data_IF_904683371837
#
_entry.id   IF_904683371837
#
_cell.length_a   1.000
_cell.length_b   1.000
_cell.length_c   1.000
_cell.angle_alpha   90.00
_cell.angle_beta   90.00
_cell.angle_gamma   90.00
#
_symmetry.space_group_name_H-M   'P 1'
#
loop_
_entity.id
_entity.type
_entity.pdbx_description
1 polymer ?
#
# COMPACT_ATOMS: atom_id res chain seq x y z
N UNK A 1 3.55 -11.57 -31.06
CA UNK A 1 4.54 -10.86 -31.18
C UNK A 1 3.28 -10.28 -29.49
N UNK A 2 2.56 -11.17 -28.49
CA UNK A 2 1.91 -10.28 -27.65
C UNK A 2 3.20 -9.52 -26.49
N UNK A 3 3.38 -8.35 -26.51
CA UNK A 3 4.00 -7.35 -25.92
C UNK A 3 3.80 -8.05 -24.20
N UNK A 4 4.32 -8.44 -23.36
CA UNK A 4 3.80 -8.92 -22.00
C UNK A 4 3.79 -7.28 -21.35
N UNK A 5 2.70 -7.07 -21.43
CA UNK A 5 2.43 -6.22 -20.61
C UNK A 5 3.21 -6.24 -18.90
N UNK A 6 4.35 -5.64 -19.08
CA UNK A 6 5.48 -5.69 -17.85
C UNK A 6 4.46 -5.64 -16.04
N UNK A 7 4.82 -5.71 -15.10
CA UNK A 7 4.45 -5.28 -14.18
C UNK A 7 5.12 -4.21 -13.98
N UNK A 8 4.18 -3.37 -13.50
CA UNK A 8 4.39 -2.06 -13.42
C UNK A 8 3.28 -1.58 -12.08
N UNK A 9 4.46 -1.42 -11.19
CA UNK A 9 3.61 -1.30 -9.91
C UNK A 9 3.69 0.35 -9.56
N UNK A 10 3.98 1.28 -10.79
CA UNK A 10 3.67 2.38 -10.16
C UNK A 10 2.21 2.65 -10.72
N UNK A 11 1.83 2.01 -11.77
CA UNK A 11 0.30 1.83 -11.82
C UNK A 11 -0.86 1.90 -10.90
N UNK A 12 -0.45 1.07 -9.53
CA UNK A 12 -1.20 1.25 -8.15
C UNK A 12 -0.71 2.68 -7.47
N UNK A 13 -0.05 3.42 -7.88
CA UNK A 13 0.16 4.81 -7.11
C UNK A 13 -1.23 5.70 -7.61
N UNK A 14 -1.67 6.02 -6.18
CA UNK A 14 -2.66 6.81 -5.73
C UNK A 14 -2.74 8.56 -6.22
N UNK A 15 -3.51 8.79 -7.54
CA UNK A 15 -3.51 10.30 -7.41
C UNK A 15 -3.98 11.16 -5.94
N UNK A 16 -3.41 12.13 -6.21
CA UNK A 16 -3.87 13.19 -4.13
C UNK A 16 -4.94 13.33 -4.36
N UNK A 17 -6.13 13.32 -5.32
CA UNK A 17 -7.39 12.90 -5.27
C UNK A 17 -8.22 11.70 -4.52
N UNK A 18 -7.86 10.43 -4.58
CA UNK A 18 -7.94 9.09 -4.63
C UNK A 18 -7.31 9.31 -3.05
N UNK A 19 -5.92 9.78 -3.14
CA UNK A 19 -5.33 9.45 -1.34
C UNK A 19 -6.05 10.42 -0.74
N UNK A 20 -6.79 11.27 -1.05
CA UNK A 20 -7.41 12.54 -0.29
C UNK A 20 -8.84 11.80 0.33
N UNK A 21 -9.43 11.18 -0.98
CA UNK A 21 -11.24 10.05 -0.67
C UNK A 21 -10.92 9.11 0.01
N UNK A 22 -9.85 8.41 0.33
CA UNK A 22 -9.30 7.68 1.04
C UNK A 22 -9.31 8.14 2.67
N UNK A 23 -8.28 9.02 2.80
CA UNK A 23 -9.01 9.87 4.29
C UNK A 23 -9.85 10.14 4.55
N UNK A 24 -11.13 10.65 3.70
CA UNK A 24 -12.34 10.86 4.44
C UNK A 24 -12.97 9.68 4.39
N UNK A 25 -12.60 8.68 3.88
CA UNK A 25 -13.83 7.53 3.71
C UNK A 25 -12.94 6.78 5.37
N UNK A 26 -11.66 6.78 5.68
CA UNK A 26 -11.40 6.59 7.43
C UNK A 26 -11.75 7.24 8.03
N UNK A 27 -11.74 8.97 7.84
CA UNK A 27 -12.36 9.45 8.69
C UNK A 27 -13.89 9.46 9.03
N UNK A 28 -14.41 8.73 8.30
CA UNK A 28 -15.98 8.76 8.21
C UNK A 28 -16.26 7.78 8.85
N UNK A 29 -15.41 6.75 8.68
CA UNK A 29 -15.67 5.43 9.19
C UNK A 29 -15.09 5.07 10.87
N UNK A 30 -14.45 5.85 11.28
CA UNK A 30 -14.18 6.19 12.82
C UNK A 30 -14.72 7.12 13.51
N UNK A 31 -15.48 8.33 12.89
CA UNK A 31 -16.56 8.77 13.13
C UNK A 31 -18.14 8.18 14.11
N UNK A 32 -18.23 7.22 12.84
CA UNK A 32 -19.30 6.29 13.64
C UNK A 32 -19.17 5.37 15.37
N UNK A 33 -17.94 5.57 15.86
CA UNK A 33 -17.51 5.78 17.37
C UNK A 33 -16.34 6.60 17.52
N UNK A 34 -16.84 8.01 17.44
CA UNK A 34 -15.74 8.98 17.37
C UNK A 34 -14.70 8.83 19.38
N UNK A 35 -15.75 8.62 20.57
CA UNK A 35 -15.74 8.45 21.71
C UNK A 35 -13.62 7.78 21.62
N UNK A 36 -14.51 6.32 21.19
CA UNK A 36 -13.01 5.18 21.09
C UNK A 36 -12.20 5.59 19.93
N UNK A 37 -12.17 6.35 19.01
CA UNK A 37 -11.34 6.89 17.21
C UNK A 37 -10.62 7.82 17.87
N UNK A 38 -11.23 9.07 19.07
CA UNK A 38 -10.60 10.29 18.68
C UNK A 38 -9.70 10.81 18.44
N UNK A 39 -7.97 9.93 19.07
CA UNK A 39 -6.85 10.14 18.92
C UNK A 39 -6.77 9.61 17.08
N UNK A 40 -7.29 8.42 16.36
CA UNK A 40 -7.09 8.37 15.47
C UNK A 40 -8.13 9.09 14.53
N UNK A 41 -8.69 9.92 14.72
CA UNK A 41 -9.62 11.00 13.73
C UNK A 41 -8.68 12.39 13.80
N UNK A 42 -7.98 12.62 14.79
CA UNK A 42 -7.17 13.70 15.28
C UNK A 42 -5.62 13.40 14.37
N UNK A 43 -5.26 12.10 14.33
CA UNK A 43 -4.59 11.89 13.54
C UNK A 43 -4.45 11.82 11.92
N UNK A 44 -5.73 11.20 11.40
CA UNK A 44 -6.04 10.74 10.25
C UNK A 44 -6.37 12.56 9.33
N UNK A 45 -7.11 13.51 10.74
CA UNK A 45 -7.12 14.63 9.84
C UNK A 45 -5.46 15.68 9.94
N UNK A 46 -4.95 15.16 10.17
CA UNK A 46 -3.50 15.69 10.35
C UNK A 46 -3.12 14.78 9.28
N UNK A 47 -2.80 13.72 8.84
CA UNK A 47 -2.72 13.23 7.59
C UNK A 47 -2.88 13.80 6.63
N UNK A 48 -4.20 14.01 6.33
CA UNK A 48 -4.85 14.38 5.72
C UNK A 48 -4.34 15.85 5.05
N UNK A 49 -4.38 16.88 5.81
CA UNK A 49 -3.78 18.29 5.79
C UNK A 49 -2.39 18.13 5.17
N UNK A 50 -1.77 17.01 5.74
CA UNK A 50 -0.26 17.25 4.94
C UNK A 50 -0.17 16.47 3.23
N UNK A 51 -1.35 15.81 3.68
CA UNK A 51 -1.36 15.33 1.53
C UNK A 51 -2.31 16.79 1.17
N UNK A 52 -2.61 17.63 1.47
CA UNK A 52 -3.38 18.44 1.01
C UNK A 52 -2.69 19.86 0.53
N UNK A 53 -1.18 20.18 1.54
CA UNK A 53 -0.02 20.58 1.30
C UNK A 53 0.68 20.32 0.80
N UNK A 54 0.86 18.88 0.07
CA UNK A 54 2.06 18.47 -0.32
C UNK A 54 1.82 18.09 -2.31
N UNK A 55 2.90 18.80 -2.88
CA UNK A 55 2.54 18.31 -4.64
C UNK A 55 2.27 17.04 -5.03
N UNK A 56 1.80 17.00 -6.23
CA UNK A 56 1.24 15.27 -6.58
C UNK A 56 2.82 14.64 -7.34
N UNK A 57 4.08 15.41 -7.38
CA UNK A 57 4.97 14.12 -7.74
C UNK A 57 5.60 13.73 -6.08
N UNK A 58 5.36 14.26 -5.38
CA UNK A 58 6.50 14.17 -4.31
C UNK A 58 5.41 13.26 -3.29
N UNK A 59 4.23 13.73 -3.62
CA UNK A 59 2.84 12.69 -3.30
C UNK A 59 3.55 11.50 -4.06
N UNK A 60 3.39 11.27 -5.10
CA UNK A 60 3.34 9.73 -6.04
C UNK A 60 4.71 9.16 -5.81
N UNK A 61 5.63 9.71 -5.45
CA UNK A 61 7.06 9.24 -4.81
C UNK A 61 6.60 8.91 -3.46
N UNK A 62 6.60 9.39 -2.21
CA UNK A 62 6.62 9.12 -1.25
C UNK A 62 5.52 7.57 -1.39
N UNK A 63 4.63 7.31 -2.04
CA UNK A 63 2.79 6.21 -2.51
C UNK A 63 3.72 5.11 -3.00
N UNK A 64 4.61 5.57 -3.92
CA UNK A 64 4.64 4.55 -4.80
C UNK A 64 6.07 3.22 -3.41
N UNK A 65 7.02 4.00 -2.42
CA UNK A 65 7.79 3.94 -1.77
C UNK A 65 6.87 3.41 -0.53
N UNK A 66 5.80 3.21 -0.39
CA UNK A 66 4.98 2.74 0.68
C UNK A 66 4.24 1.52 0.23
N UNK A 67 4.08 1.41 -1.07
CA UNK A 67 3.48 0.65 -2.32
C UNK A 67 4.68 -0.48 -2.07
N UNK A 68 5.61 -0.28 -2.50
CA UNK A 68 6.72 -1.26 -2.61
C UNK A 68 7.12 -1.79 -1.52
N UNK A 69 7.04 -1.02 -0.42
CA UNK A 69 7.26 -1.83 0.92
C UNK A 69 6.24 -2.81 1.40
N UNK A 70 4.92 -2.43 1.35
CA UNK A 70 4.20 -3.06 1.69
C UNK A 70 4.37 -4.33 0.52
N UNK A 71 3.96 -4.20 -0.81
CA UNK A 71 4.33 -5.57 -0.96
C UNK A 71 5.50 -6.05 -1.08
N UNK A 72 6.63 -5.99 -0.58
CA UNK A 72 8.14 -6.44 -0.07
C UNK A 72 7.35 -7.62 1.71
N UNK A 73 6.98 -6.58 2.29
CA UNK A 73 6.38 -7.42 3.45
C UNK A 73 5.25 -8.44 3.12
N UNK A 74 4.08 -8.67 2.33
CA UNK A 74 3.21 -9.10 1.80
C UNK A 74 4.29 -10.34 1.53
N UNK A 75 4.87 -10.13 0.37
CA UNK A 75 6.01 -11.62 -0.32
C UNK A 75 6.76 -12.16 1.21
N UNK A 76 7.28 -11.26 1.71
CA UNK A 76 8.04 -11.76 3.04
C UNK A 76 7.06 -13.02 3.99
N UNK A 77 6.18 -12.12 3.91
CA UNK A 77 5.25 -13.01 5.13
C UNK A 77 4.88 -14.30 4.15
N UNK A 78 4.30 -14.22 3.13
CA UNK A 78 3.56 -15.52 2.61
C UNK A 78 4.82 -16.23 2.43
N UNK A 79 6.01 -15.64 1.91
CA UNK A 79 7.29 -16.83 1.93
C UNK A 79 7.49 -17.56 3.66
N UNK A 80 7.65 -17.11 4.60
CA UNK A 80 7.49 -17.42 5.88
C UNK A 80 6.59 -18.35 5.90
N UNK A 81 5.33 -18.04 6.08
CA UNK A 81 4.22 -18.92 6.04
C UNK A 81 4.23 -20.48 5.34
N UNK A 82 4.50 -20.08 3.77
CA UNK A 82 4.82 -21.38 2.92
C UNK A 82 6.23 -22.14 3.38
N UNK A 83 6.88 -21.95 3.80
CA UNK A 83 8.53 -22.45 4.91
C UNK A 83 7.53 -23.35 5.48
N UNK A 84 6.69 -22.83 6.65
CA UNK A 84 6.34 -23.34 7.64
C UNK A 84 5.12 -24.38 7.44
N UNK A 85 4.04 -24.14 6.53
CA UNK A 85 2.93 -25.25 5.92
C UNK A 85 3.78 -26.19 4.71
N UNK A 86 4.60 -25.88 4.27
CA UNK A 86 5.64 -27.51 3.82
C UNK A 86 4.71 -27.58 2.03
N UNK A 87 4.39 -26.15 1.90
CA UNK A 87 4.08 -25.93 0.28
C UNK A 87 4.60 -25.36 -1.08
N UNK A 88 4.98 -26.31 -1.87
CA UNK A 88 5.91 -25.52 -2.88
C UNK A 88 5.66 -24.77 -3.37
N UNK A 89 4.26 -24.24 -3.23
CA UNK A 89 4.54 -22.30 -3.87
C UNK A 89 5.49 -21.11 -3.38
N UNK A 90 6.11 -21.50 -1.87
CA UNK A 90 7.09 -20.90 -1.43
C UNK A 90 8.64 -20.67 -2.53
N UNK A 91 8.77 -22.60 -2.60
CA UNK A 91 10.16 -22.37 -3.63
C UNK A 91 10.01 -22.02 -4.93
N UNK A 92 8.29 -21.99 -5.63
CA UNK A 92 8.09 -21.09 -7.10
C UNK A 92 8.23 -19.60 -7.01
N UNK A 93 7.55 -19.13 -5.83
CA UNK A 93 7.83 -17.89 -5.70
C UNK A 93 9.50 -17.51 -5.50
N UNK A 94 10.44 -17.94 -4.58
CA UNK A 94 11.30 -17.85 -4.26
C UNK A 94 12.30 -17.87 -6.21
N UNK A 95 12.36 -18.75 -7.41
CA UNK A 95 12.78 -18.55 -8.75
C UNK A 95 12.31 -17.62 -9.11
N UNK A 96 10.95 -17.07 -9.05
CA UNK A 96 10.25 -15.78 -9.82
C UNK A 96 11.30 -14.25 -9.67
N UNK A 97 11.46 -14.37 -8.25
CA UNK A 97 12.59 -13.44 -7.80
C UNK A 97 13.94 -13.40 -8.15
N UNK A 98 13.85 -14.46 -8.06
CA UNK A 98 15.51 -14.89 -8.94
C UNK A 98 15.71 -14.91 -10.39
N UNK A 99 14.71 -14.56 -11.58
CA UNK A 99 15.20 -14.46 -12.94
C UNK A 99 14.50 -13.01 -12.80
N UNK A 100 15.97 -12.13 -12.70
CA UNK A 100 16.03 -11.29 -13.47
C UNK A 100 16.69 -11.90 -14.71
#
# INVERSE_FOLDING_TARGET
>A
MVKSDSFDPDRLVLTKNEILDFCDKVIEKWNKHPSKNANNILAMTAVKASIVWTDEDSLKAIWSEIIHWVFELLYENALSQGNSDNVDWSSVMKKLKNKK
#
